data_IF_399702478504
#
_entry.id   IF_399702478504
#
_cell.length_a   1.000
_cell.length_b   1.000
_cell.length_c   1.000
_cell.angle_alpha   90.00
_cell.angle_beta   90.00
_cell.angle_gamma   90.00
#
_symmetry.space_group_name_H-M   'P 1'
#
loop_
_entity.id
_entity.type
_entity.pdbx_description
1 polymer ?
#
# COMPACT_ATOMS: atom_id res chain seq x y z
N UNK A 1 6.73 -11.01 4.36
CA UNK A 1 7.05 -11.04 3.15
C UNK A 1 7.17 -12.11 2.25
N UNK A 2 6.06 -12.58 1.06
CA UNK A 2 6.16 -13.32 0.69
C UNK A 2 6.84 -13.40 -1.18
N UNK A 3 7.78 -13.55 -0.64
CA UNK A 3 9.32 -12.93 -1.89
C UNK A 3 9.95 -13.74 -1.73
N UNK A 4 9.82 -15.03 -2.92
CA UNK A 4 10.80 -16.20 -3.49
C UNK A 4 11.89 -15.30 -4.37
N UNK A 5 13.27 -15.93 -3.63
CA UNK A 5 14.15 -15.29 -4.88
C UNK A 5 15.21 -16.69 -5.14
N UNK A 6 15.29 -16.76 -6.34
CA UNK A 6 16.02 -16.94 -7.61
C UNK A 6 17.00 -16.95 -8.04
N UNK A 7 18.46 -17.68 -8.21
CA UNK A 7 19.66 -17.41 -8.80
C UNK A 7 20.06 -17.79 -10.32
N UNK A 8 19.82 -17.11 -10.75
CA UNK A 8 20.94 -18.37 -12.44
C UNK A 8 22.61 -17.08 -13.20
N UNK A 9 23.09 -17.43 -13.95
CA UNK A 9 24.11 -17.15 -14.14
C UNK A 9 24.29 -15.24 -14.20
N UNK A 10 24.73 -14.94 -13.53
CA UNK A 10 24.76 -13.04 -14.02
C UNK A 10 23.18 -12.63 -12.59
N UNK A 11 22.37 -13.21 -12.84
CA UNK A 11 21.27 -12.40 -11.98
C UNK A 11 20.48 -13.32 -10.85
N UNK A 12 20.03 -12.37 -10.29
CA UNK A 12 19.29 -12.71 -9.05
C UNK A 12 17.77 -12.31 -9.49
N UNK A 13 16.54 -13.22 -9.34
CA UNK A 13 15.28 -12.97 -9.16
C UNK A 13 14.42 -12.52 -7.85
N UNK A 14 13.58 -11.50 -7.68
CA UNK A 14 12.66 -11.84 -6.44
C UNK A 14 11.85 -10.93 -7.16
N UNK A 15 10.71 -12.60 -7.04
CA UNK A 15 9.28 -12.20 -7.29
C UNK A 15 8.17 -12.54 -6.11
N UNK A 16 7.34 -11.80 -6.22
CA UNK A 16 6.65 -11.65 -5.13
C UNK A 16 5.46 -10.64 -4.92
N UNK A 17 4.94 -10.44 -3.37
CA UNK A 17 3.93 -9.75 -3.00
C UNK A 17 4.70 -8.50 -1.64
N UNK A 18 4.69 -7.84 -1.81
CA UNK A 18 4.94 -7.12 -0.08
C UNK A 18 3.64 -5.96 0.32
N UNK A 19 3.75 -5.66 1.30
CA UNK A 19 2.61 -4.49 1.63
C UNK A 19 3.15 -3.16 0.81
N UNK A 20 2.08 -2.16 1.22
CA UNK A 20 2.34 -0.67 0.54
C UNK A 20 3.76 -0.34 1.81
N UNK A 21 3.37 -0.30 3.09
CA UNK A 21 4.17 0.20 4.01
C UNK A 21 6.28 -0.25 4.02
N UNK A 22 5.78 -1.53 2.97
CA UNK A 22 6.99 -2.25 2.50
C UNK A 22 8.11 -1.74 1.51
N UNK A 23 6.79 -0.97 0.99
CA UNK A 23 7.88 -0.47 -0.35
C UNK A 23 8.95 0.20 -0.56
N UNK A 24 9.49 1.29 0.52
CA UNK A 24 10.48 2.04 0.84
C UNK A 24 11.81 1.37 1.31
N UNK A 25 11.09 -0.06 2.25
CA UNK A 25 12.42 -0.79 3.09
C UNK A 25 12.82 -1.74 1.39
N UNK A 26 11.71 -2.52 0.51
CA UNK A 26 12.08 -2.79 -0.51
C UNK A 26 13.07 -2.32 -1.76
N UNK A 27 12.51 -0.99 -1.77
CA UNK A 27 14.08 0.07 -2.89
C UNK A 27 15.36 0.22 -1.94
N UNK A 28 15.00 0.28 -0.25
CA UNK A 28 16.61 0.02 -0.22
C UNK A 28 17.23 -1.37 -0.07
N UNK A 29 16.55 -2.33 -0.51
CA UNK A 29 17.31 -3.40 -0.69
C UNK A 29 17.73 -4.15 -1.85
N UNK A 30 16.76 -3.12 -2.89
CA UNK A 30 17.49 -3.16 -4.48
C UNK A 30 18.72 -2.39 -4.31
N UNK A 31 19.22 -1.24 -3.89
CA UNK A 31 19.78 -0.34 -4.42
C UNK A 31 21.30 -0.88 -2.94
N UNK A 32 21.02 -1.32 -2.10
CA UNK A 32 22.21 -1.96 -0.94
C UNK A 32 22.75 -3.82 -2.27
N UNK A 33 21.86 -4.19 -2.79
CA UNK A 33 22.25 -5.04 -3.28
C UNK A 33 23.22 -4.84 -4.82
N UNK A 34 22.45 -3.82 -5.32
CA UNK A 34 23.27 -3.23 -6.98
C UNK A 34 24.99 -2.15 -6.28
N UNK A 35 24.50 -2.05 -4.98
CA UNK A 35 25.58 -1.19 -4.36
C UNK A 35 26.74 -2.47 -4.45
N UNK A 36 26.69 -3.63 -3.72
CA UNK A 36 27.39 -4.61 -2.80
C UNK A 36 27.64 -5.50 -4.01
N UNK A 37 27.20 -5.74 -5.00
CA UNK A 37 27.07 -6.65 -6.39
C UNK A 37 27.72 -5.38 -7.22
N UNK A 38 28.52 -4.08 -7.18
CA UNK A 38 28.50 -3.33 -7.71
C UNK A 38 28.82 -3.58 -9.36
N UNK A 39 27.11 -3.96 -9.64
CA UNK A 39 26.38 -4.61 -11.01
C UNK A 39 26.95 -5.54 -11.62
N UNK A 40 27.93 -6.47 -10.72
CA UNK A 40 28.13 -7.67 -11.57
C UNK A 40 27.15 -8.55 -11.66
N UNK A 41 25.80 -8.43 -10.68
CA UNK A 41 24.84 -8.78 -10.75
C UNK A 41 23.79 -8.43 -10.47
N UNK A 42 23.16 -8.56 -11.37
CA UNK A 42 21.47 -8.06 -11.75
C UNK A 42 20.66 -8.20 -10.80
N UNK A 43 19.61 -7.36 -10.47
CA UNK A 43 18.73 -7.63 -9.45
C UNK A 43 17.14 -7.68 -10.02
N UNK A 44 16.37 -8.54 -10.83
CA UNK A 44 15.30 -8.82 -11.44
C UNK A 44 14.45 -8.80 -10.80
N UNK A 45 13.62 -7.12 -10.18
CA UNK A 45 12.62 -7.43 -9.11
C UNK A 45 11.04 -7.62 -10.10
N UNK A 46 10.42 -8.46 -10.17
CA UNK A 46 9.15 -9.02 -10.37
C UNK A 46 8.10 -8.78 -8.65
N UNK A 47 8.81 -8.08 -7.96
CA UNK A 47 7.77 -8.23 -6.45
C UNK A 47 6.51 -7.35 -6.62
N UNK A 48 5.77 -7.10 -6.76
CA UNK A 48 4.92 -6.07 -6.52
C UNK A 48 4.08 -5.96 -5.53
N UNK A 49 3.29 -4.56 -5.33
CA UNK A 49 2.60 -4.44 -4.02
C UNK A 49 0.85 -5.09 -3.56
N UNK A 50 0.98 -5.68 -2.85
CA UNK A 50 -0.64 -5.85 -2.33
C UNK A 50 -1.57 -4.78 -2.09
N UNK A 51 -2.25 -4.43 -3.05
CA UNK A 51 -3.17 -3.30 -2.10
C UNK A 51 -4.46 -4.76 -1.59
N UNK A 52 -4.54 -4.24 -0.72
CA UNK A 52 -5.90 -5.40 0.59
C UNK A 52 -7.19 -5.24 -0.26
N UNK A 53 -7.85 -5.76 -0.41
CA UNK A 53 -9.27 -5.97 -0.90
C UNK A 53 -9.96 -4.83 -0.27
N UNK A 54 -10.48 -4.06 -1.04
CA UNK A 54 -11.37 -3.05 -0.54
C UNK A 54 -12.49 -3.78 0.28
N UNK A 55 -13.02 -2.85 1.81
CA UNK A 55 -13.55 -3.61 2.47
C UNK A 55 -15.26 -3.49 1.99
N UNK A 56 -15.68 -4.25 1.44
CA UNK A 56 -16.99 -4.22 1.18
C UNK A 56 -18.41 -4.03 1.48
N UNK A 57 -17.53 -3.94 3.61
CA UNK A 57 -18.72 -3.31 4.32
C UNK A 57 -18.50 -2.00 4.14
N UNK A 58 -17.66 -0.98 3.92
CA UNK A 58 -17.89 0.12 3.98
C UNK A 58 -19.01 0.75 2.83
N UNK A 59 -19.72 1.46 3.20
CA UNK A 59 -20.62 2.08 2.66
C UNK A 59 -20.69 3.97 2.22
N UNK A 60 -19.67 4.61 1.44
CA UNK A 60 -19.77 5.78 1.53
C UNK A 60 -21.13 6.37 0.62
N UNK A 61 -21.65 7.34 1.86
CA UNK A 61 -22.38 7.68 1.08
C UNK A 61 -22.15 9.38 0.54
N UNK A 62 -20.90 9.59 0.77
CA UNK A 62 -20.39 11.30 0.53
C UNK A 62 -19.19 11.49 1.09
N UNK A 63 -18.86 12.12 0.35
CA UNK A 63 -17.06 12.79 0.44
C UNK A 63 -16.91 14.28 0.46
N UNK A 64 -16.38 14.76 1.31
CA UNK A 64 -16.03 16.30 1.51
C UNK A 64 -14.91 16.55 1.07
N UNK A 65 -14.27 17.05 -0.04
CA UNK A 65 -13.18 17.47 0.08
C UNK A 65 -12.23 18.93 0.56
N UNK A 66 -13.40 19.57 1.22
CA UNK A 66 -12.72 21.16 1.75
C UNK A 66 -11.95 21.20 2.63
N UNK A 67 -12.03 22.50 3.23
CA UNK A 67 -10.71 22.64 4.22
C UNK A 67 -10.64 21.77 5.49
N UNK A 68 -11.62 21.09 5.74
CA UNK A 68 -12.08 19.33 6.57
C UNK A 68 -12.05 18.70 5.70
N UNK A 69 -11.54 17.84 5.26
CA UNK A 69 -12.23 16.94 4.53
C UNK A 69 -12.49 15.60 5.14
N UNK A 70 -13.41 15.09 5.17
CA UNK A 70 -14.09 13.70 5.96
C UNK A 70 -15.26 12.69 4.57
N UNK A 71 -15.51 12.10 5.39
CA UNK A 71 -16.60 10.65 4.55
C UNK A 71 -17.64 10.93 5.59
N UNK A 72 -19.08 10.75 4.68
CA UNK A 72 -20.04 10.17 5.75
C UNK A 72 -20.20 8.85 5.45
N UNK A 73 -20.40 7.88 6.29
CA UNK A 73 -20.66 6.65 6.53
C UNK A 73 -21.66 6.64 7.50
N UNK A 74 -22.94 6.27 6.72
CA UNK A 74 -24.06 5.53 7.87
C UNK A 74 -24.21 7.01 8.61
N UNK A 75 -24.46 8.14 7.59
CA UNK A 75 -24.83 9.76 8.90
C UNK A 75 -23.67 10.11 9.34
N UNK A 76 -22.71 9.41 10.12
CA UNK A 76 -21.69 9.78 10.71
C UNK A 76 -20.61 10.44 10.09
N UNK A 77 -19.47 11.29 10.85
CA UNK A 77 -18.53 12.03 9.90
C UNK A 77 -17.25 11.16 10.40
N UNK A 78 -16.77 11.04 9.46
CA UNK A 78 -14.94 10.32 9.72
C UNK A 78 -14.12 11.26 8.97
N UNK A 79 -13.05 11.66 9.68
CA UNK A 79 -12.04 12.78 9.57
C UNK A 79 -10.53 12.03 9.11
N UNK A 80 -9.83 12.55 8.50
CA UNK A 80 -8.51 11.50 8.50
C UNK A 80 -8.01 11.40 10.14
N UNK A 81 -7.67 10.35 10.07
CA UNK A 81 -7.42 9.93 11.26
C UNK A 81 -8.24 9.14 12.08
N UNK A 82 -9.37 9.13 11.59
CA UNK A 82 -10.51 8.33 12.34
C UNK A 82 -10.29 6.74 11.81
N UNK A 83 -10.33 6.00 12.96
CA UNK A 83 -10.60 4.41 13.23
C UNK A 83 -12.33 4.82 12.62
N UNK A 84 -12.71 3.43 11.79
CA UNK A 84 -13.64 3.12 11.39
C UNK A 84 -13.96 1.69 12.37
N UNK A 85 -15.26 1.43 12.38
CA UNK A 85 -15.97 -0.06 13.08
C UNK A 85 -15.03 -1.09 12.19
N UNK A 86 -14.68 -1.43 11.41
CA UNK A 86 -13.72 -2.82 10.71
C UNK A 86 -11.96 -2.49 11.17
N UNK A 87 -11.54 -1.74 11.71
CA UNK A 87 -10.24 -1.22 12.29
C UNK A 87 -9.24 -1.05 10.91
N UNK A 88 -10.54 -0.12 10.16
CA UNK A 88 -9.80 0.88 8.82
C UNK A 88 -9.30 1.94 9.48
N UNK A 89 -8.59 3.04 9.40
CA UNK A 89 -8.43 4.22 9.74
C UNK A 89 -8.25 4.98 8.22
N UNK A 90 -9.14 5.82 8.20
CA UNK A 90 -9.26 6.70 6.82
C UNK A 90 -7.55 7.79 7.18
N UNK A 91 -6.85 7.02 6.03
CA UNK A 91 -5.24 7.65 5.87
C UNK A 91 -5.48 9.06 4.92
N UNK A 92 -6.15 9.26 4.14
CA UNK A 92 -6.09 10.48 3.23
C UNK A 92 -7.62 10.34 2.21
N UNK A 93 -8.35 11.56 1.79
CA UNK A 93 -8.92 11.59 0.57
C UNK A 93 -8.73 12.21 -0.47
N UNK A 94 -8.25 11.43 -1.34
CA UNK A 94 -7.58 11.91 -2.59
C UNK A 94 -8.89 12.60 -3.98
N UNK A 95 -8.70 12.69 -4.75
CA UNK A 95 -9.94 12.61 -6.58
C UNK A 95 -10.06 11.02 -6.71
N UNK A 96 -11.43 11.25 -6.20
CA UNK A 96 -11.87 9.87 -6.69
C UNK A 96 -11.22 8.35 -5.94
N UNK A 97 -10.99 8.90 -4.65
CA UNK A 97 -10.94 7.36 -3.27
C UNK A 97 -10.02 8.01 -2.61
N UNK A 98 -10.76 7.13 -1.40
CA UNK A 98 -10.12 7.00 -0.15
C UNK A 98 -9.11 6.19 -0.03
N UNK A 99 -7.94 6.65 0.89
CA UNK A 99 -7.02 5.49 1.18
C UNK A 99 -7.36 5.15 2.44
N UNK A 100 -7.37 3.95 2.48
CA UNK A 100 -7.49 3.92 4.20
C UNK A 100 -6.58 2.56 4.64
N UNK A 101 -5.99 2.67 6.06
CA UNK A 101 -5.21 1.85 6.16
C UNK A 101 -5.56 1.14 7.78
N UNK A 102 -4.79 -0.39 7.48
CA UNK A 102 -4.82 -1.00 8.59
C UNK A 102 -3.64 -2.11 8.77
N UNK A 103 -3.36 -1.90 9.85
CA UNK A 103 -1.82 -2.89 10.38
C UNK A 103 -0.83 -3.33 9.31
N UNK A 104 -0.33 -1.74 9.10
CA UNK A 104 0.79 -1.18 8.08
C UNK A 104 0.19 -1.52 6.18
N UNK A 105 -1.09 -1.73 5.91
CA UNK A 105 -1.55 -2.38 4.73
C UNK A 105 -2.36 -1.04 4.40
N UNK A 106 -2.54 -0.53 3.17
CA UNK A 106 -3.30 0.17 2.31
C UNK A 106 -4.77 -0.49 1.64
N UNK A 107 -5.84 0.40 1.50
CA UNK A 107 -6.71 -0.16 0.91
C UNK A 107 -7.02 0.87 0.08
N UNK A 108 -7.39 1.02 -1.38
CA UNK A 108 -7.77 2.33 -1.72
C UNK A 108 -9.59 2.09 -2.03
N UNK A 109 -10.40 2.79 -1.41
CA UNK A 109 -11.93 2.84 -1.50
C UNK A 109 -12.19 3.83 -2.90
N UNK A 110 -12.86 3.43 -4.23
CA UNK A 110 -13.55 4.65 -4.82
C UNK A 110 -14.66 5.03 -4.26
N UNK A 111 -15.20 6.09 -4.50
CA UNK A 111 -16.72 6.78 -4.36
C UNK A 111 -16.87 7.90 -5.55
#
# INVERSE_FOLDING_TARGET
LNIKVDSAQGFVTAKGTIAPALVTRWQNVQQWFDHRTNGALTLVSAVTTKEEKVPSSIAVEAVWRGSLPYLLISGQKYFVGALLDDGWTVDRIEEGRVLLSRNGRLAALPY
#
